data_IF_844285303682
#
_entry.id   IF_844285303682
#
_cell.length_a   1.000
_cell.length_b   1.000
_cell.length_c   1.000
_cell.angle_alpha   90.00
_cell.angle_beta   90.00
_cell.angle_gamma   90.00
#
_symmetry.space_group_name_H-M   'P 1'
#
loop_
_entity.id
_entity.type
_entity.pdbx_description
1 polymer ?
#
# COMPACT_ATOMS: atom_id res chain seq x y z
N UNK A 1 4.01 -6.31 -16.23
CA UNK A 1 4.19 -4.91 -15.86
C UNK A 1 3.44 -5.25 -14.61
N UNK A 2 3.26 -4.92 -13.13
CA UNK A 2 2.79 -5.27 -11.98
C UNK A 2 2.32 -3.78 -11.44
N UNK A 3 0.67 -4.12 -12.37
CA UNK A 3 -0.29 -2.84 -11.19
C UNK A 3 -0.01 -3.05 -9.61
N UNK A 4 0.38 -1.64 -9.27
CA UNK A 4 0.59 -1.47 -7.60
C UNK A 4 -0.39 -0.30 -7.58
N UNK A 5 -0.85 -0.25 -6.40
CA UNK A 5 -1.57 0.88 -5.28
C UNK A 5 -0.69 1.38 -4.32
N UNK A 6 -0.73 2.80 -4.13
CA UNK A 6 0.11 3.22 -3.04
C UNK A 6 -1.07 3.81 -1.86
N UNK A 7 -0.85 3.63 -0.98
CA UNK A 7 -1.71 4.10 0.53
C UNK A 7 -0.95 5.07 1.11
N UNK A 8 -1.02 5.86 1.28
CA UNK A 8 -0.33 7.06 1.96
C UNK A 8 -0.63 8.10 1.85
N UNK A 9 -1.34 9.21 3.44
CA UNK A 9 -1.90 10.26 3.52
C UNK A 9 -0.63 11.67 2.85
N UNK A 10 0.38 11.23 3.40
CA UNK A 10 1.43 12.31 3.10
C UNK A 10 2.09 12.66 1.35
N UNK A 11 1.50 13.74 0.96
CA UNK A 11 1.51 13.95 -0.55
C UNK A 11 2.96 13.82 -0.74
N UNK A 12 4.11 14.22 -0.52
CA UNK A 12 5.98 13.83 -0.31
C UNK A 12 6.22 12.45 -0.35
N UNK A 13 5.43 11.89 0.40
CA UNK A 13 5.70 10.10 0.56
C UNK A 13 4.91 9.27 -0.50
N UNK A 14 3.91 9.54 -0.85
CA UNK A 14 3.30 9.20 -1.90
C UNK A 14 4.29 9.36 -2.96
N UNK A 15 4.24 10.49 -3.41
CA UNK A 15 5.20 11.30 -4.59
C UNK A 15 6.39 10.16 -4.81
N UNK A 16 7.22 10.60 -3.65
CA UNK A 16 8.23 10.09 -3.41
C UNK A 16 8.34 8.20 -3.87
N UNK A 17 7.47 7.75 -3.22
CA UNK A 17 7.06 5.91 -3.72
C UNK A 17 6.90 5.75 -5.40
N UNK A 18 5.96 6.72 -5.73
CA UNK A 18 5.55 6.65 -6.91
C UNK A 18 6.94 6.85 -7.98
N UNK A 19 7.37 7.55 -7.39
CA UNK A 19 8.65 8.11 -8.25
C UNK A 19 9.55 6.42 -8.24
N UNK A 20 9.77 6.01 -6.99
CA UNK A 20 10.30 4.62 -6.66
C UNK A 20 9.82 3.00 -7.68
N UNK A 21 8.47 3.46 -7.63
CA UNK A 21 8.26 2.57 -8.51
C UNK A 21 8.03 2.65 -9.89
N UNK A 22 7.81 4.24 -9.98
CA UNK A 22 8.08 4.31 -11.80
C UNK A 22 9.24 4.33 -12.41
N UNK A 23 10.39 4.05 -11.19
CA UNK A 23 11.83 3.84 -11.87
C UNK A 23 12.25 2.55 -12.17
N UNK A 24 11.20 1.74 -11.57
CA UNK A 24 11.32 0.18 -12.11
C UNK A 24 10.28 -0.13 -13.43
N UNK A 25 10.51 -0.58 -14.47
CA UNK A 25 9.72 -0.88 -16.01
C UNK A 25 8.63 -1.84 -16.05
N UNK A 26 9.38 -2.96 -14.52
CA UNK A 26 8.06 -3.75 -13.95
C UNK A 26 6.76 -3.31 -13.27
N UNK A 27 6.60 -2.27 -12.53
CA UNK A 27 5.82 -1.54 -11.89
C UNK A 27 4.94 -0.77 -13.07
N UNK A 28 3.48 -0.25 -12.54
CA UNK A 28 2.73 0.50 -13.06
C UNK A 28 2.26 0.92 -11.70
N UNK A 29 2.02 2.12 -11.31
CA UNK A 29 1.21 3.06 -10.05
C UNK A 29 -0.26 3.31 -10.91
N UNK A 30 -0.94 2.15 -10.48
CA UNK A 30 -2.45 2.67 -10.60
C UNK A 30 -3.12 3.98 -10.13
N UNK A 31 -2.58 4.21 -8.86
CA UNK A 31 -3.53 5.66 -8.27
C UNK A 31 -2.65 5.74 -6.65
N UNK A 32 -2.89 6.53 -5.89
CA UNK A 32 -2.65 7.00 -3.98
C UNK A 32 -3.82 7.12 -3.70
N UNK A 33 -3.94 6.22 -2.90
CA UNK A 33 -5.24 6.41 -1.79
C UNK A 33 -4.35 7.33 -0.77
N UNK A 34 -5.26 8.22 -0.23
CA UNK A 34 -4.80 9.60 1.10
C UNK A 34 -5.78 8.94 2.65
N UNK A 35 -6.41 7.64 2.57
CA UNK A 35 -6.74 7.33 3.85
C UNK A 35 -6.92 5.51 3.49
N UNK A 36 -7.47 5.06 4.82
CA UNK A 36 -7.03 3.35 4.64
C UNK A 36 -8.76 3.02 4.00
N UNK A 37 -9.51 4.33 4.32
CA UNK A 37 -11.15 3.93 3.84
C UNK A 37 -11.13 3.75 2.10
N UNK A 38 -10.13 4.83 1.44
CA UNK A 38 -9.88 5.10 -0.07
C UNK A 38 -9.18 3.80 -0.62
N UNK A 39 -8.35 3.15 0.06
CA UNK A 39 -7.41 2.66 -0.42
C UNK A 39 -8.34 1.17 -0.31
N UNK A 40 -8.94 0.99 0.45
CA UNK A 40 -10.11 -0.32 0.38
C UNK A 40 -11.39 -0.12 -0.96
N UNK A 41 -11.57 0.98 -1.05
CA UNK A 41 -12.44 1.58 -2.51
C UNK A 41 -11.69 0.93 -3.57
N UNK A 42 -10.55 2.01 -3.90
CA UNK A 42 -9.88 1.43 -4.94
C UNK A 42 -8.99 0.17 -5.18
N UNK A 43 -8.84 -0.67 -3.96
CA UNK A 43 -8.22 -2.03 -4.17
C UNK A 43 -9.47 -2.68 -4.95
N UNK A 44 -11.04 -2.39 -4.67
CA UNK A 44 -12.19 -2.83 -5.22
C UNK A 44 -12.68 -2.84 -6.64
N UNK A 45 -12.18 -1.43 -7.05
CA UNK A 45 -12.59 -0.85 -8.47
C UNK A 45 -11.17 -1.45 -9.14
N UNK A 46 -9.92 -1.23 -8.73
CA UNK A 46 -8.93 -1.10 -9.64
C UNK A 46 -7.92 -2.31 -9.78
N UNK A 47 -8.28 -2.89 -8.91
CA UNK A 47 -7.73 -4.52 -8.55
C UNK A 47 -6.36 -4.98 -9.14
N UNK A 48 -5.48 -3.80 -7.96
CA UNK A 48 -4.04 -3.78 -8.38
C UNK A 48 -3.50 -5.77 -8.21
N UNK A 49 -2.52 -6.11 -8.48
CA UNK A 49 -1.83 -6.84 -7.61
C UNK A 49 -0.69 -6.57 -6.41
N UNK A 50 -0.79 -5.78 -5.94
CA UNK A 50 0.01 -5.26 -4.81
C UNK A 50 -0.46 -4.19 -4.41
N UNK A 51 -0.67 -4.05 -2.98
CA UNK A 51 -0.66 -2.69 -2.21
C UNK A 51 0.54 -2.21 -1.38
N UNK A 52 1.18 -1.22 -1.64
CA UNK A 52 1.97 -0.31 -0.33
C UNK A 52 1.01 0.17 0.60
N UNK A 53 0.98 0.39 1.26
CA UNK A 53 0.64 0.29 2.41
C UNK A 53 1.21 1.28 3.76
N UNK A 54 1.13 2.22 3.59
CA UNK A 54 1.37 3.05 5.00
C UNK A 54 0.98 2.75 6.28
N UNK A 55 1.24 3.00 7.68
CA UNK A 55 0.96 2.62 8.60
C UNK A 55 0.23 3.99 9.35
N UNK A 56 0.46 4.91 8.99
CA UNK A 56 -0.50 6.02 9.91
C UNK A 56 -0.99 6.61 9.04
N UNK A 57 -2.47 6.67 8.85
CA UNK A 57 -3.39 6.98 8.09
C UNK A 57 -4.08 8.02 8.65
N UNK A 58 -5.37 8.87 8.25
CA UNK A 58 -6.52 9.62 9.00
C UNK A 58 -7.29 8.23 8.29
N UNK A 59 -8.38 8.38 9.68
CA UNK A 59 -10.02 7.23 9.01
C UNK A 59 -9.79 6.07 9.02
N UNK A 60 -8.57 5.69 10.21
CA UNK A 60 -8.21 4.21 10.73
C UNK A 60 -6.37 3.61 9.59
N UNK A 61 -5.99 3.19 10.67
CA UNK A 61 -4.62 2.71 10.16
C UNK A 61 -4.72 1.64 9.18
N UNK A 62 -3.27 1.39 8.71
CA UNK A 62 -2.64 0.98 7.17
C UNK A 62 -3.04 -0.69 8.22
N UNK A 63 -3.29 -1.38 9.02
CA UNK A 63 -3.84 -2.50 9.71
C UNK A 63 -4.79 -2.68 9.32
N UNK A 64 -5.70 -1.60 9.72
CA UNK A 64 -7.11 -2.27 9.88
C UNK A 64 -8.06 -2.00 8.45
N UNK A 65 -7.15 -1.16 7.33
CA UNK A 65 -7.07 -1.09 5.98
C UNK A 65 -6.95 -2.47 5.70
N UNK A 66 -5.58 -2.92 5.62
CA UNK A 66 -5.58 -4.77 5.22
C UNK A 66 -6.28 -5.44 6.07
N UNK A 67 -7.02 -5.65 6.83
CA UNK A 67 -7.87 -6.67 7.08
C UNK A 67 -8.97 -6.47 6.79
N UNK A 68 -9.81 -5.35 6.21
CA UNK A 68 -10.93 -4.71 5.20
C UNK A 68 -10.61 -5.49 4.16
N UNK A 69 -9.29 -5.29 3.61
CA UNK A 69 -8.86 -5.49 2.02
C UNK A 69 -8.74 -7.38 2.03
N UNK A 70 -8.16 -7.71 3.06
CA UNK A 70 -8.16 -9.00 3.01
C UNK A 70 -9.43 -9.96 3.47
N UNK A 71 -10.53 -9.54 3.85
CA UNK A 71 -12.10 -9.54 4.11
C UNK A 71 -12.95 -9.20 2.70
N UNK A 72 -12.74 -8.42 2.21
CA UNK A 72 -13.41 -8.12 0.98
C UNK A 72 -13.03 -8.68 -0.57
N UNK A 73 -11.65 -7.84 -0.94
CA UNK A 73 -10.90 -8.44 -1.41
C UNK A 73 -9.15 -8.67 -1.84
N UNK A 74 -8.95 -9.53 -1.53
CA UNK A 74 -7.55 -10.60 -0.82
C UNK A 74 -6.89 -9.71 -2.06
N UNK A 75 -6.06 -9.06 -1.90
CA UNK A 75 -4.76 -8.70 -3.04
C UNK A 75 -3.49 -8.53 -1.98
N UNK A 76 -2.37 -9.25 -2.34
CA UNK A 76 -0.88 -8.67 -1.76
C UNK A 76 -0.80 -7.28 -1.07
N UNK A 77 -0.59 -7.20 0.28
CA UNK A 77 -0.26 -5.71 1.01
C UNK A 77 1.15 -6.08 1.68
N UNK A 78 1.85 -5.48 1.07
CA UNK A 78 3.02 -4.84 2.24
C UNK A 78 3.00 -3.37 3.12
N UNK A 79 3.04 -3.92 4.29
CA UNK A 79 3.15 -2.47 4.90
C UNK A 79 4.37 -1.95 5.16
N UNK A 80 4.07 -0.59 4.77
CA UNK A 80 4.98 0.67 5.14
C UNK A 80 5.23 1.30 6.21
N UNK A 81 6.36 2.09 6.95
CA UNK A 81 6.63 2.43 7.78
C UNK A 81 8.25 3.43 7.80
N UNK A 82 7.57 4.76 8.09
CA UNK A 82 9.01 5.76 8.25
C UNK A 82 9.48 5.78 9.91
N UNK A 83 8.74 5.28 10.61
CA UNK A 83 9.30 4.95 11.71
C UNK A 83 9.96 3.94 12.09
N UNK A 84 11.39 4.40 12.35
CA UNK A 84 12.18 3.43 12.66
C UNK A 84 13.24 3.14 14.19
N UNK A 85 12.30 3.65 15.21
CA UNK A 85 12.27 3.85 16.83
C UNK A 85 11.67 2.98 17.46
N UNK A 86 10.47 2.22 16.22
CA UNK A 86 9.44 1.22 17.22
C UNK A 86 9.99 0.11 17.02
N UNK A 87 9.92 -0.90 18.07
CA UNK A 87 10.44 -2.35 18.02
C UNK A 87 9.74 -2.95 16.54
N UNK A 88 10.50 -3.05 15.71
CA UNK A 88 10.33 -3.82 14.40
C UNK A 88 9.76 -4.73 14.49
N UNK A 89 9.51 -5.82 15.52
CA UNK A 89 9.64 -7.19 15.21
C UNK A 89 7.85 -6.95 16.12
N UNK A 90 7.79 -6.30 16.89
CA UNK A 90 5.98 -5.83 17.54
C UNK A 90 5.26 -5.17 15.92
N UNK A 91 5.66 -4.30 15.21
CA UNK A 91 5.45 -3.58 13.94
C UNK A 91 5.14 -4.90 12.84
N UNK A 92 5.88 -5.91 12.47
CA UNK A 92 6.03 -6.62 11.73
C UNK A 92 4.65 -7.74 12.59
N UNK A 93 4.77 -8.80 13.70
CA UNK A 93 3.48 -9.25 14.07
C UNK A 93 2.23 -8.68 13.41
N UNK A 94 2.24 -7.42 14.09
CA UNK A 94 0.78 -6.49 13.31
C UNK A 94 0.36 -6.39 12.35
N UNK A 95 1.09 -6.58 11.04
CA UNK A 95 1.38 -6.19 9.96
C UNK A 95 0.91 -7.84 9.67
N UNK A 96 1.38 -8.86 9.98
CA UNK A 96 1.12 -9.99 9.76
C UNK A 96 -0.57 -10.52 10.44
N UNK A 97 -1.08 -10.12 11.39
CA UNK A 97 -2.09 -10.08 12.06
C UNK A 97 -3.13 -9.78 11.26
N UNK A 98 -2.69 -8.47 10.74
CA UNK A 98 -3.54 -7.70 9.86
C UNK A 98 -3.86 -8.61 8.53
N UNK A 99 -2.71 -9.71 8.15
CA UNK A 99 -2.86 -10.45 6.83
C UNK A 99 -1.91 -9.61 5.66
N UNK A 100 -1.07 -8.81 6.45
CA UNK A 100 -0.01 -8.19 5.31
C UNK A 100 0.97 -9.54 5.10
N UNK A 101 1.56 -9.29 3.44
CA UNK A 101 3.06 -10.56 3.56
C UNK A 101 3.90 -10.19 4.42
N UNK A 102 4.25 -8.66 4.23
CA UNK A 102 5.80 -8.21 5.41
C UNK A 102 5.26 -6.78 5.76
N UNK A 103 5.87 -6.56 6.37
CA UNK A 103 6.17 -5.12 7.11
C UNK A 103 8.04 -4.87 6.60
N UNK A 104 7.87 -3.87 6.02
CA UNK A 104 9.51 -2.93 5.24
C UNK A 104 9.41 -1.28 6.13
N UNK A 105 10.48 -0.95 6.66
CA UNK A 105 10.74 0.70 6.34
C UNK A 105 10.80 1.21 4.77
N UNK A 106 10.02 2.24 5.16
CA UNK A 106 10.38 3.13 3.73
C UNK A 106 11.60 3.52 4.00
N UNK A 107 12.27 3.65 1.84
CA UNK A 107 13.52 4.01 1.89
C UNK A 107 14.01 5.13 1.97
N UNK A 108 15.18 5.77 2.81
CA UNK A 108 15.87 6.88 2.91
C UNK A 108 15.20 7.85 1.73
N UNK A 109 15.75 8.86 2.03
CA UNK A 109 16.43 9.79 0.84
C UNK A 109 17.88 9.42 -0.14
N UNK A 110 17.40 9.93 -1.07
CA UNK A 110 18.92 9.90 -2.10
C UNK A 110 19.67 10.27 -2.24
N UNK A 111 19.96 11.03 -0.80
CA UNK A 111 21.19 11.48 -0.66
C UNK A 111 22.10 10.66 0.69
N UNK A 112 20.97 9.62 1.25
CA UNK A 112 21.38 8.47 2.28
C UNK A 112 22.29 7.79 1.99
N UNK A 113 23.78 7.41 2.59
CA UNK A 113 24.25 6.49 2.21
C UNK A 113 23.45 4.49 2.13
N UNK A 114 24.18 4.21 0.95
CA UNK A 114 23.05 2.87 0.33
C UNK A 114 21.80 3.17 -0.37
N UNK A 115 21.56 4.18 -0.36
CA UNK A 115 20.34 4.47 -0.87
C UNK A 115 20.17 3.50 -2.33
N UNK A 116 20.71 3.39 -2.88
CA UNK A 116 20.62 2.74 -4.46
C UNK A 116 20.21 0.68 -4.18
N UNK A 117 20.96 0.65 -2.96
CA UNK A 117 20.95 -0.61 -2.50
C UNK A 117 19.71 -0.97 -2.00
N UNK A 118 19.39 -0.28 -0.83
CA UNK A 118 17.87 0.14 -0.25
C UNK A 118 16.34 -0.21 -1.00
N UNK A 119 17.25 0.65 -1.98
CA UNK A 119 15.89 1.15 -2.92
C UNK A 119 15.53 -0.10 -3.96
N UNK A 120 16.84 -1.10 -4.47
CA UNK A 120 17.13 -2.29 -4.94
C UNK A 120 16.46 -3.22 -4.50
N UNK A 121 16.65 -3.27 -2.99
CA UNK A 121 16.17 -4.31 -2.22
C UNK A 121 14.69 -3.95 -1.96
N UNK A 122 14.18 -2.64 -1.48
CA UNK A 122 12.69 -2.14 -1.70
C UNK A 122 11.83 -2.74 -2.58
N UNK A 123 12.16 -2.93 -3.70
CA UNK A 123 11.68 -2.88 -5.43
C UNK A 123 11.20 -4.19 -5.54
N UNK A 124 12.42 -5.18 -5.26
CA UNK A 124 12.52 -6.43 -5.22
C UNK A 124 11.61 -7.18 -4.10
N UNK A 125 11.37 -6.97 -2.87
CA UNK A 125 10.27 -7.47 -1.84
C UNK A 125 9.24 -7.37 -2.74
N UNK A 126 8.72 -6.16 -3.39
CA UNK A 126 6.93 -5.47 -3.92
C UNK A 126 7.06 -6.31 -4.92
N UNK A 127 8.22 -7.08 -6.29
CA UNK A 127 8.08 -7.79 -7.13
C UNK A 127 7.75 -9.40 -6.06
N UNK A 128 8.39 -9.63 -5.50
CA UNK A 128 8.29 -10.83 -4.62
C UNK A 128 6.83 -11.22 -4.00
N UNK A 129 6.63 -10.25 -3.62
CA UNK A 129 5.63 -10.19 -2.69
C UNK A 129 3.97 -10.04 -3.98
N UNK A 130 4.28 -9.57 -5.14
CA UNK A 130 2.80 -9.50 -5.91
C UNK A 130 3.10 -10.78 -6.40
N UNK A 131 3.59 -11.74 -6.59
CA UNK A 131 3.52 -12.95 -7.01
C UNK A 131 2.97 -14.22 -5.90
N UNK A 132 2.70 -13.54 -4.64
CA UNK A 132 1.80 -14.43 -3.62
C UNK A 132 0.16 -14.77 -3.54
N UNK A 133 -0.15 -15.60 -4.26
CA UNK A 133 -1.57 -16.15 -4.14
C UNK A 133 -1.76 -15.72 -2.52
N UNK A 134 -2.59 -15.04 -2.17
CA UNK A 134 -3.36 -14.51 -0.78
C UNK A 134 -4.46 -15.04 -1.12
N UNK A 135 -5.66 -15.72 0.20
CA UNK A 135 -7.00 -16.19 0.35
C UNK A 135 -7.61 -15.32 1.56
N UNK A 136 -9.09 -15.23 1.01
CA UNK A 136 -9.95 -14.68 1.85
C UNK A 136 -9.34 -14.95 3.37
N UNK A 137 -9.06 -14.40 4.45
CA UNK A 137 -9.39 -13.86 5.75
C UNK A 137 -11.06 -13.89 6.32
N UNK A 138 -11.57 -15.03 6.60
CA UNK A 138 -12.46 -15.04 7.30
C UNK A 138 -12.30 -14.57 8.85
N UNK A 139 -12.05 -13.78 9.20
CA UNK A 139 -11.94 -13.81 11.08
C UNK A 139 -13.33 -13.92 11.63
N UNK A 140 -13.17 -14.83 12.80
CA UNK A 140 -14.79 -15.19 13.06
C UNK A 140 -14.90 -14.33 14.47
N UNK A 141 -14.41 -12.93 13.79
CA UNK A 141 -14.47 -11.87 15.28
C UNK A 141 -15.60 -10.58 14.32
N UNK A 142 -16.32 -10.46 15.10
CA UNK A 142 -17.31 -9.44 14.50
C UNK A 142 -16.94 -8.44 13.44
N UNK A 143 -17.00 -8.09 12.56
CA UNK A 143 -16.83 -7.19 11.32
C UNK A 143 -17.42 -5.91 11.29
N UNK A 144 -18.36 -5.85 12.57
CA UNK A 144 -19.33 -4.83 12.78
C UNK A 144 -18.41 -3.69 14.10
N UNK A 145 -17.45 -3.73 14.22
CA UNK A 145 -17.13 -2.42 15.07
C UNK A 145 -15.64 -2.23 14.20
N UNK A 146 -15.31 -2.54 12.64
CA UNK A 146 -14.11 -2.13 11.85
C UNK A 146 -14.43 -0.55 11.42
N UNK A 147 -14.00 0.37 11.48
CA UNK A 147 -13.92 1.33 10.78
C UNK A 147 -14.70 1.54 9.20
N UNK A 148 -14.41 -0.15 8.81
CA UNK A 148 -14.90 0.18 7.05
C UNK A 148 -15.96 -0.82 7.57
N UNK A 149 -17.08 -1.08 8.49
CA UNK A 149 -18.49 -1.79 8.44
C UNK A 149 -19.26 -0.61 7.69
N UNK A 150 -20.09 -1.39 6.44
CA UNK A 150 -20.63 -0.67 5.66
C UNK A 150 -20.22 -0.20 4.22
N UNK A 151 -18.89 -0.35 4.18
CA UNK A 151 -18.45 -0.22 2.70
C UNK A 151 -18.85 -1.52 1.65
N UNK A 152 -19.93 -1.22 0.89
CA UNK A 152 -20.49 -1.99 -0.25
C UNK A 152 -20.11 -1.59 -1.15
N UNK A 153 -20.01 -2.41 -2.26
CA UNK A 153 -19.89 -2.44 -3.17
C UNK A 153 -20.47 -1.72 -4.38
N UNK A 154 -21.38 -1.78 -3.59
CA UNK A 154 -22.42 -0.34 -4.41
C UNK A 154 -22.30 1.24 -4.05
N UNK A 155 -21.37 1.85 -3.27
CA UNK A 155 -21.28 2.95 -3.65
C UNK A 155 -21.06 3.77 -4.78
N UNK A 156 -21.07 4.26 -5.61
CA UNK A 156 -20.66 5.34 -6.69
C UNK A 156 -19.63 6.15 -6.34
N UNK A 157 -18.62 5.40 -5.65
CA UNK A 157 -17.35 6.43 -5.90
C UNK A 157 -16.74 6.61 -7.16
N UNK A 158 -16.72 7.79 -7.56
CA UNK A 158 -16.38 8.10 -8.82
C UNK A 158 -14.56 8.18 -8.53
N UNK A 159 -13.81 7.12 -9.04
CA UNK A 159 -12.51 7.71 -9.08
C UNK A 159 -12.06 8.61 -9.90
N UNK A 160 -11.15 9.04 -9.03
CA UNK A 160 -10.58 10.45 -9.73
C UNK A 160 -9.66 9.85 -11.32
N UNK A 161 -9.90 10.35 -11.74
CA UNK A 161 -9.16 9.96 -13.36
C UNK A 161 -7.84 9.99 -13.21
N UNK A 162 -6.85 8.51 -13.59
CA UNK A 162 -5.65 8.93 -13.64
C UNK A 162 -4.87 10.25 -13.72
N UNK A 163 -4.39 10.55 -12.88
CA UNK A 163 -3.54 12.30 -12.95
C UNK A 163 -2.72 11.97 -14.11
N UNK A 164 -3.35 12.09 -15.63
CA UNK A 164 -2.08 11.78 -16.40
C UNK A 164 -0.79 12.61 -16.38
N UNK A 165 -0.17 13.35 -15.73
CA UNK A 165 0.82 14.04 -15.58
C UNK A 165 1.57 13.56 -14.42
N UNK A 166 1.04 12.52 -13.77
CA UNK A 166 2.27 11.87 -12.26
C UNK A 166 2.98 10.99 -13.06
N UNK A 167 2.83 10.89 -13.88
CA UNK A 167 4.10 10.31 -15.02
C UNK A 167 5.20 11.23 -15.34
N UNK A 168 4.44 12.19 -15.95
CA UNK A 168 4.89 13.23 -16.59
C UNK A 168 6.15 14.21 -15.06
N UNK A 169 5.87 13.92 -14.20
CA UNK A 169 6.31 15.23 -13.53
C UNK A 169 7.67 14.58 -12.47
N UNK A 170 8.04 13.27 -12.90
CA UNK A 170 8.64 12.15 -12.58
C UNK A 170 10.15 11.89 -13.68
N UNK A 171 9.61 12.72 -14.68
CA UNK A 171 10.82 12.33 -15.76
C UNK A 171 12.25 13.58 -16.55
N UNK A 172 12.13 14.20 -15.43
CA UNK A 172 12.68 15.57 -15.24
C UNK A 172 13.51 15.77 -14.68
N UNK A 173 15.08 15.48 -13.95
CA UNK A 173 16.03 15.61 -13.19
C UNK A 173 17.23 14.86 -13.56
#
# INVERSE_FOLDING_TARGET
MIPGLIADDSPFAAQYLGALFSSDPEFRVLGVARSGTEAVHMVQGLRPDIVCMDVNMPGGDGYSATRAIMASTPVPVVIVSSDTDQDHVTLSFKALEAGALTFIAKPPGPTSPGYARTVKNFLATFKAMAGVKVIRRTHAGSLADAPYAGISATTNFRFPDPDPNFAAQTGNG
#
